data_IF_285278045571
#
_entry.id   IF_285278045571
#
_cell.length_a   1.000
_cell.length_b   1.000
_cell.length_c   1.000
_cell.angle_alpha   90.00
_cell.angle_beta   90.00
_cell.angle_gamma   90.00
#
_symmetry.space_group_name_H-M   'P 1'
#
loop_
_entity.id
_entity.type
_entity.pdbx_description
1 polymer ?
#
# COMPACT_ATOMS: atom_id res chain seq x y z
N UNK A 1 8.30 10.76 -17.09
CA UNK A 1 7.22 11.00 -16.71
C UNK A 1 5.86 10.39 -17.27
N UNK A 2 5.56 9.71 -18.39
CA UNK A 2 4.10 8.66 -19.02
C UNK A 2 4.39 7.72 -18.07
N UNK A 3 5.70 6.80 -17.26
CA UNK A 3 5.24 6.15 -16.78
C UNK A 3 4.75 6.04 -14.79
N UNK A 4 4.89 7.46 -14.89
CA UNK A 4 4.81 7.88 -13.41
C UNK A 4 3.01 8.43 -13.16
N UNK A 5 2.40 8.81 -14.28
CA UNK A 5 0.76 9.21 -14.45
C UNK A 5 0.49 7.94 -15.36
N UNK A 6 1.12 6.21 -15.80
CA UNK A 6 0.40 5.16 -15.45
C UNK A 6 0.98 4.65 -14.05
N UNK A 7 1.41 5.26 -13.45
CA UNK A 7 0.93 4.31 -11.84
C UNK A 7 0.25 5.17 -11.03
N UNK A 8 -0.28 6.27 -11.37
CA UNK A 8 -1.68 6.94 -10.66
C UNK A 8 -2.86 6.34 -11.26
N UNK A 9 -2.90 6.77 -12.43
CA UNK A 9 -4.38 5.89 -13.16
C UNK A 9 -4.26 4.43 -12.92
N UNK A 10 -3.49 3.75 -12.47
CA UNK A 10 -2.72 2.18 -12.92
C UNK A 10 -2.53 1.76 -12.06
N UNK A 11 -3.57 1.23 -10.98
CA UNK A 11 -3.57 0.72 -9.91
C UNK A 11 -4.10 -0.63 -10.19
N UNK A 12 -4.68 -0.94 -11.24
CA UNK A 12 -5.56 -2.31 -12.30
C UNK A 12 -5.63 -2.37 -13.44
N UNK A 13 -6.43 -1.18 -14.12
CA UNK A 13 -6.05 -0.95 -15.57
C UNK A 13 -4.76 -1.00 -16.30
N UNK A 14 -3.79 -0.67 -16.13
CA UNK A 14 -2.66 -0.38 -16.57
C UNK A 14 -2.12 -1.55 -16.38
N UNK A 15 -2.49 -2.96 -15.37
CA UNK A 15 -1.95 -4.22 -15.70
C UNK A 15 -2.73 -4.81 -16.99
N UNK A 16 -4.03 -4.34 -17.13
CA UNK A 16 -4.76 -4.93 -18.34
C UNK A 16 -3.83 -4.23 -19.40
N UNK A 17 -3.98 -2.97 -19.72
CA UNK A 17 -3.56 -2.14 -20.90
C UNK A 17 -1.69 -3.18 -20.94
N UNK A 18 -1.18 -2.88 -20.39
CA UNK A 18 0.66 -4.04 -20.58
C UNK A 18 0.35 -5.20 -20.82
N UNK A 19 -0.40 -5.41 -20.26
CA UNK A 19 -0.44 -7.18 -20.28
C UNK A 19 -1.22 -7.18 -21.77
N UNK A 20 -2.33 -6.60 -22.64
CA UNK A 20 -3.02 -6.73 -24.01
C UNK A 20 -1.67 -5.88 -24.65
N UNK A 21 -0.81 -4.87 -24.59
CA UNK A 21 0.00 -4.27 -25.17
C UNK A 21 1.31 -5.35 -25.30
N UNK A 22 1.60 -6.44 -24.90
CA UNK A 22 2.83 -7.35 -25.05
C UNK A 22 2.36 -8.56 -25.43
N UNK A 23 0.84 -8.81 -25.31
CA UNK A 23 0.68 -9.57 -25.74
C UNK A 23 0.30 -9.71 -28.03
N UNK A 24 0.11 -8.20 -28.33
CA UNK A 24 0.40 -7.61 -29.46
C UNK A 24 1.52 -7.53 -29.94
N UNK A 25 2.80 -6.92 -29.24
CA UNK A 25 4.37 -6.58 -29.43
C UNK A 25 5.12 -8.35 -29.71
N UNK A 26 4.37 -9.21 -28.89
CA UNK A 26 4.94 -10.62 -29.33
C UNK A 26 5.97 -10.64 -30.61
N UNK A 27 5.34 -10.19 -31.81
CA UNK A 27 5.97 -10.64 -33.22
C UNK A 27 7.05 -9.57 -33.63
N UNK A 28 7.84 -8.67 -32.23
CA UNK A 28 8.78 -8.14 -32.68
C UNK A 28 10.21 -8.74 -31.98
N UNK A 29 10.02 -10.08 -31.58
CA UNK A 29 11.38 -10.34 -30.89
C UNK A 29 12.53 -10.75 -31.66
N UNK A 30 12.92 -10.28 -32.49
CA UNK A 30 13.94 -11.06 -33.55
C UNK A 30 15.07 -9.91 -33.20
N UNK A 31 15.13 -8.75 -31.92
CA UNK A 31 16.53 -8.18 -31.62
C UNK A 31 17.37 -8.96 -30.78
N UNK A 32 18.36 -9.34 -31.82
CA UNK A 32 20.11 -10.10 -31.69
C UNK A 32 20.69 -8.83 -31.13
N UNK A 33 21.78 -9.18 -30.06
CA UNK A 33 22.73 -8.44 -29.81
C UNK A 33 22.62 -6.93 -29.11
N UNK A 34 23.26 -6.57 -28.42
CA UNK A 34 24.45 -6.32 -27.53
C UNK A 34 24.32 -5.60 -26.57
N UNK A 35 24.81 -6.32 -25.35
CA UNK A 35 25.45 -6.07 -23.93
C UNK A 35 25.81 -4.49 -23.81
N UNK A 36 26.86 -3.87 -24.61
CA UNK A 36 27.49 -2.44 -24.96
C UNK A 36 26.50 -1.94 -25.01
N UNK A 37 25.44 -1.92 -26.14
CA UNK A 37 24.37 -0.89 -25.98
C UNK A 37 23.51 -0.65 -24.82
N UNK A 38 23.15 -1.66 -24.13
CA UNK A 38 22.43 -1.51 -23.01
C UNK A 38 22.87 -0.91 -21.93
N UNK A 39 24.20 -0.83 -21.84
CA UNK A 39 24.89 0.20 -21.45
C UNK A 39 24.92 1.55 -21.69
N UNK A 40 24.94 1.94 -22.79
CA UNK A 40 24.70 3.27 -23.42
C UNK A 40 23.34 3.58 -23.09
N UNK A 41 22.40 2.80 -23.21
CA UNK A 41 21.04 3.28 -22.84
C UNK A 41 20.66 2.93 -21.27
N UNK A 42 21.14 2.38 -20.34
CA UNK A 42 21.03 3.09 -19.22
C UNK A 42 22.18 4.22 -18.81
N UNK A 43 22.93 4.16 -19.45
CA UNK A 43 23.80 6.05 -19.21
C UNK A 43 22.80 6.97 -19.73
N UNK A 44 22.37 6.94 -20.84
CA UNK A 44 21.39 7.96 -21.32
C UNK A 44 20.36 8.06 -20.42
N UNK A 45 19.61 7.07 -19.85
CA UNK A 45 17.98 6.80 -19.26
C UNK A 45 19.09 7.66 -17.40
N UNK A 46 20.02 7.20 -17.14
CA UNK A 46 20.72 7.96 -15.60
C UNK A 46 21.52 9.36 -16.41
N UNK A 47 21.61 9.36 -16.93
CA UNK A 47 21.51 11.18 -17.84
C UNK A 47 20.32 11.87 -18.03
N UNK A 48 19.28 11.47 -18.99
CA UNK A 48 18.54 12.21 -19.03
C UNK A 48 17.54 12.10 -17.61
N UNK A 49 17.17 11.31 -16.74
CA UNK A 49 16.84 10.75 -15.66
C UNK A 49 17.41 12.34 -14.55
N UNK A 50 18.55 12.89 -14.78
CA UNK A 50 19.22 13.67 -13.93
C UNK A 50 19.33 14.73 -14.81
N UNK A 51 19.13 15.24 -15.75
CA UNK A 51 18.92 16.22 -16.69
C UNK A 51 17.47 16.96 -16.05
N UNK A 52 16.66 16.11 -16.29
CA UNK A 52 14.84 16.31 -16.23
C UNK A 52 14.83 16.24 -14.79
N UNK A 53 15.47 15.76 -13.60
CA UNK A 53 15.07 15.87 -12.12
C UNK A 53 15.93 17.18 -11.24
N UNK A 54 16.91 17.34 -12.18
CA UNK A 54 17.37 18.79 -11.61
C UNK A 54 16.60 20.12 -11.18
N UNK A 55 16.03 20.48 -12.40
CA UNK A 55 15.01 21.74 -12.13
C UNK A 55 14.14 21.71 -11.12
N UNK A 56 13.41 20.69 -11.07
CA UNK A 56 12.63 19.94 -9.77
C UNK A 56 13.71 19.69 -8.43
N UNK A 57 15.04 19.33 -8.20
CA UNK A 57 15.43 19.15 -7.23
C UNK A 57 16.32 20.40 -6.88
N UNK A 58 16.81 21.50 -7.91
CA UNK A 58 16.75 22.78 -7.47
C UNK A 58 16.02 23.53 -6.80
N UNK A 59 14.47 23.55 -7.70
CA UNK A 59 13.32 24.27 -7.13
C UNK A 59 13.24 23.71 -5.53
N UNK A 60 13.40 22.39 -5.25
CA UNK A 60 12.86 22.02 -3.40
C UNK A 60 14.11 22.52 -3.18
N UNK A 61 15.24 22.58 -3.55
CA UNK A 61 16.69 22.76 -3.20
C UNK A 61 16.43 25.07 -2.46
N UNK A 62 15.47 25.39 -3.26
CA UNK A 62 15.48 27.03 -3.41
C UNK A 62 14.04 27.17 -2.36
N UNK A 63 12.62 26.11 -2.06
CA UNK A 63 12.12 26.36 -1.47
C UNK A 63 12.37 25.84 0.43
N UNK A 64 12.83 24.96 0.32
CA UNK A 64 13.40 24.16 1.22
C UNK A 64 14.51 24.19 2.70
N UNK A 65 15.44 25.10 1.50
CA UNK A 65 16.73 25.18 1.92
C UNK A 65 17.70 23.46 2.52
N UNK A 66 17.39 22.80 1.61
CA UNK A 66 17.95 20.92 1.67
C UNK A 66 17.93 20.60 0.56
N UNK A 67 18.64 19.45 0.63
CA UNK A 67 18.41 18.66 -0.43
C UNK A 67 17.94 17.13 0.03
N UNK A 68 16.17 17.55 0.10
CA UNK A 68 15.64 16.54 0.70
C UNK A 68 14.27 16.03 -0.81
N UNK A 69 14.31 14.40 -0.51
CA UNK A 69 12.90 14.17 -1.61
C UNK A 69 11.75 14.22 -1.25
N UNK A 70 11.89 14.48 -0.19
CA UNK A 70 10.12 14.87 0.60
C UNK A 70 10.44 15.34 1.62
N UNK A 71 9.61 16.01 2.29
CA UNK A 71 9.37 17.11 3.59
C UNK A 71 8.78 15.90 5.13
N UNK A 72 9.15 14.46 4.34
CA UNK A 72 8.77 13.43 5.28
C UNK A 72 9.84 12.28 6.14
N UNK A 73 11.13 12.82 5.69
CA UNK A 73 12.31 11.50 5.90
C UNK A 73 13.78 12.61 5.32
N UNK A 74 14.56 12.98 5.74
CA UNK A 74 16.09 13.73 5.29
C UNK A 74 17.05 12.39 4.84
N UNK A 75 17.53 12.92 4.21
CA UNK A 75 18.91 11.73 3.30
C UNK A 75 19.49 11.46 4.09
N UNK A 76 19.86 12.56 5.12
CA UNK A 76 20.93 12.66 5.84
C UNK A 76 20.63 11.43 6.90
N UNK A 77 19.27 10.68 6.99
CA UNK A 77 19.23 9.78 7.76
C UNK A 77 19.94 8.14 7.61
N UNK A 78 20.30 8.26 5.85
CA UNK A 78 20.37 7.11 5.11
C UNK A 78 22.20 7.27 4.95
N UNK A 79 22.89 8.39 5.48
CA UNK A 79 24.19 8.37 5.50
C UNK A 79 24.92 8.80 6.79
N UNK A 80 24.92 7.87 8.12
CA UNK A 80 24.85 7.95 9.32
C UNK A 80 26.38 7.58 8.77
N UNK A 81 27.55 8.89 9.10
CA UNK A 81 28.67 8.85 9.45
C UNK A 81 29.47 10.06 10.30
N UNK A 82 28.96 11.16 9.55
CA UNK A 82 29.05 12.47 9.72
C UNK A 82 28.74 14.04 10.22
N UNK A 83 27.73 13.49 11.13
CA UNK A 83 26.51 14.72 11.39
C UNK A 83 26.30 13.63 12.93
N UNK A 84 26.81 12.77 13.70
CA UNK A 84 26.68 12.69 15.07
C UNK A 84 27.96 13.34 15.69
N UNK A 85 28.73 14.02 15.81
CA UNK A 85 29.95 15.01 16.29
C UNK A 85 29.59 15.86 16.57
N UNK A 86 29.27 16.95 15.84
CA UNK A 86 28.42 18.27 15.94
C UNK A 86 27.03 18.53 16.22
N UNK A 87 26.08 17.48 16.45
CA UNK A 87 24.33 18.00 17.12
C UNK A 87 24.63 17.29 18.32
N UNK A 88 25.98 16.96 18.83
CA UNK A 88 25.53 16.48 19.97
C UNK A 88 25.84 17.21 21.51
N UNK A 89 26.15 19.10 20.96
CA UNK A 89 26.05 19.62 21.97
C UNK A 89 24.78 20.67 22.14
N UNK A 90 24.00 20.75 21.03
CA UNK A 90 22.63 21.32 21.54
C UNK A 90 21.77 21.28 21.50
N UNK A 91 21.30 20.24 21.43
CA UNK A 91 20.35 18.75 21.71
C UNK A 91 19.75 18.51 23.00
N UNK A 92 20.39 18.49 24.07
CA UNK A 92 20.46 17.76 25.40
C UNK A 92 19.56 18.11 25.77
N UNK A 93 18.81 19.55 25.64
CA UNK A 93 17.70 19.85 26.84
C UNK A 93 16.23 19.86 26.75
N UNK A 94 15.83 19.37 25.29
CA UNK A 94 14.41 19.01 25.25
C UNK A 94 13.94 17.73 24.69
N UNK A 95 15.19 16.54 24.26
CA UNK A 95 14.97 15.48 24.09
C UNK A 95 15.04 14.11 25.40
N UNK A 96 14.80 14.61 26.76
CA UNK A 96 15.06 13.78 27.54
C UNK A 96 14.10 13.17 27.85
N UNK A 97 12.81 14.18 27.43
CA UNK A 97 11.68 13.32 28.09
C UNK A 97 10.77 12.09 27.02
N UNK A 98 11.50 12.31 25.89
CA UNK A 98 10.88 11.72 24.70
C UNK A 98 11.74 10.41 24.19
N UNK A 99 12.94 10.93 24.35
CA UNK A 99 13.82 9.08 24.25
C UNK A 99 13.91 8.40 25.82
N UNK A 100 13.42 8.73 26.77
CA UNK A 100 13.39 7.62 27.87
C UNK A 100 11.99 6.94 27.81
N UNK A 101 11.14 8.09 27.51
CA UNK A 101 9.98 7.41 26.85
C UNK A 101 10.15 6.11 25.90
N UNK A 102 11.00 6.19 24.67
CA UNK A 102 10.88 5.66 23.58
C UNK A 102 12.14 4.52 24.06
N UNK A 103 13.03 4.83 24.67
CA UNK A 103 13.61 3.67 25.13
C UNK A 103 12.82 3.04 26.20
N UNK A 104 12.79 2.98 27.25
CA UNK A 104 11.53 2.10 27.76
C UNK A 104 10.57 1.33 27.50
N UNK A 105 9.97 1.90 26.25
CA UNK A 105 9.17 0.60 25.55
C UNK A 105 9.88 0.09 24.66
N UNK A 106 11.55 0.58 24.12
CA UNK A 106 11.81 -0.51 23.47
C UNK A 106 12.52 -2.10 23.96
N UNK A 107 12.77 -1.36 25.66
CA UNK A 107 13.21 -2.66 26.63
C UNK A 107 11.87 -3.16 27.09
N UNK A 108 10.79 -2.93 27.50
CA UNK A 108 9.36 -3.49 27.30
C UNK A 108 9.09 -4.15 25.83
N UNK A 109 8.87 -3.84 24.43
CA UNK A 109 9.27 -4.67 23.72
C UNK A 109 10.44 -6.12 23.82
N UNK A 110 11.57 -5.70 23.98
CA UNK A 110 12.69 -6.42 24.18
C UNK A 110 12.12 -7.59 25.26
N UNK A 111 11.46 -7.19 26.47
CA UNK A 111 10.49 -8.23 26.95
C UNK A 111 9.72 -8.97 26.77
N UNK A 112 9.03 -8.30 25.89
CA UNK A 112 7.54 -9.07 25.40
C UNK A 112 8.16 -10.62 24.72
N UNK A 113 9.31 -9.85 23.82
CA UNK A 113 9.45 -10.71 22.28
C UNK A 113 10.70 -11.70 23.02
N UNK A 114 11.21 -11.27 24.69
CA UNK A 114 12.10 -12.78 25.24
C UNK A 114 11.39 -13.73 25.06
N UNK A 115 9.80 -13.93 25.48
CA UNK A 115 9.09 -14.49 26.19
C UNK A 115 8.31 -15.50 25.03
N UNK A 116 8.71 -15.00 23.62
CA UNK A 116 8.04 -15.40 22.05
C UNK A 116 9.30 -15.90 21.37
N UNK A 117 9.65 -16.95 21.67
CA UNK A 117 10.74 -17.38 20.39
C UNK A 117 11.27 -17.08 19.34
N UNK A 118 12.59 -16.06 19.33
CA UNK A 118 12.83 -15.16 17.83
C UNK A 118 12.46 -15.60 16.79
N UNK A 119 12.54 -17.15 16.79
CA UNK A 119 12.32 -17.53 15.33
C UNK A 119 10.74 -17.67 14.70
N UNK A 120 9.40 -17.55 16.18
CA UNK A 120 8.27 -17.07 15.60
C UNK A 120 7.95 -16.04 15.08
N UNK A 121 8.80 -14.39 15.53
CA UNK A 121 8.58 -13.13 15.25
C UNK A 121 9.13 -13.08 13.43
N UNK A 122 10.24 -13.92 13.78
CA UNK A 122 10.84 -13.72 12.30
C UNK A 122 9.94 -14.30 10.97
N UNK A 123 9.73 -15.86 11.74
CA UNK A 123 8.58 -16.69 10.58
C UNK A 123 7.17 -15.83 10.19
N UNK A 124 6.83 -14.84 11.04
CA UNK A 124 5.31 -14.26 10.91
C UNK A 124 5.77 -12.72 10.29
N UNK A 125 7.09 -12.45 10.53
CA UNK A 125 7.60 -11.26 9.63
C UNK A 125 7.56 -11.43 8.48
N UNK A 126 8.36 -12.46 7.90
CA UNK A 126 8.66 -13.45 6.48
C UNK A 126 7.01 -13.51 5.91
N UNK A 127 5.66 -14.21 6.79
CA UNK A 127 4.73 -14.31 5.93
C UNK A 127 3.90 -13.12 5.85
N UNK A 128 3.76 -12.31 6.63
CA UNK A 128 3.44 -11.15 7.02
C UNK A 128 3.73 -10.15 5.36
N UNK A 129 5.09 -10.08 5.03
CA UNK A 129 5.68 -9.31 3.94
C UNK A 129 5.17 -10.56 2.45
N UNK A 130 4.97 -11.34 2.65
CA UNK A 130 4.68 -12.38 1.36
C UNK A 130 3.13 -12.32 1.51
N UNK A 131 2.19 -12.11 2.50
CA UNK A 131 0.94 -12.01 2.61
C UNK A 131 0.76 -11.01 1.77
N UNK A 132 1.34 -9.93 1.96
CA UNK A 132 1.03 -8.36 1.62
C UNK A 132 1.61 -8.34 0.53
N UNK A 133 2.82 -9.00 -0.40
CA UNK A 133 2.78 -9.15 -2.14
C UNK A 133 1.74 -9.72 -2.41
N UNK A 134 1.34 -11.03 -2.28
CA UNK A 134 0.16 -11.61 -2.76
C UNK A 134 -1.04 -10.92 -2.65
N UNK A 135 -1.31 -10.19 -1.47
CA UNK A 135 -2.63 -9.57 -1.76
C UNK A 135 -2.45 -8.04 -2.42
N UNK A 136 -1.09 -7.91 -2.80
CA UNK A 136 -0.68 -6.35 -3.19
C UNK A 136 -0.96 -7.04 -5.28
N UNK A 137 -0.51 -8.37 -5.45
CA UNK A 137 -0.30 -8.43 -6.69
C UNK A 137 -1.67 -9.15 -7.16
N UNK A 138 -2.42 -10.19 -6.06
CA UNK A 138 -3.51 -11.10 -6.61
C UNK A 138 -3.22 -12.34 -6.76
N UNK A 139 -3.89 -13.16 -5.59
CA UNK A 139 -3.18 -14.30 -5.91
C UNK A 139 -3.79 -15.39 -7.23
N UNK A 140 -4.42 -15.19 -8.07
CA UNK A 140 -4.74 -15.79 -8.85
C UNK A 140 -3.34 -15.23 -10.60
N UNK A 141 -3.47 -13.87 -10.21
CA UNK A 141 -1.68 -13.84 -10.74
C UNK A 141 -0.43 -13.72 -10.73
N UNK A 142 -0.57 -14.42 -8.94
CA UNK A 142 0.38 -15.13 -8.55
C UNK A 142 0.94 -16.09 -9.31
N UNK A 143 -0.30 -17.22 -9.19
CA UNK A 143 -0.17 -18.68 -9.81
C UNK A 143 0.25 -18.50 -11.34
N UNK A 144 -0.01 -17.48 -12.47
CA UNK A 144 0.39 -17.38 -13.40
C UNK A 144 2.09 -16.80 -13.73
N UNK A 145 2.46 -15.99 -12.39
CA UNK A 145 3.17 -15.42 -12.26
C UNK A 145 4.81 -16.87 -12.50
N UNK A 146 4.26 -17.93 -11.73
CA UNK A 146 5.17 -19.08 -10.84
C UNK A 146 5.00 -19.41 -12.35
N UNK A 147 4.21 -19.95 -13.25
CA UNK A 147 3.87 -20.66 -14.48
C UNK A 147 5.02 -20.50 -15.66
N UNK A 148 4.90 -18.42 -15.19
CA UNK A 148 5.59 -17.95 -16.52
C UNK A 148 7.39 -17.50 -16.47
N UNK A 149 7.52 -17.82 -15.18
CA UNK A 149 8.89 -18.03 -14.05
C UNK A 149 9.12 -19.29 -14.78
N UNK A 150 8.68 -20.56 -14.64
CA UNK A 150 9.05 -21.84 -14.77
C UNK A 150 9.31 -22.04 -16.34
N UNK A 151 8.01 -21.78 -17.24
CA UNK A 151 8.25 -21.59 -18.53
C UNK A 151 9.22 -21.20 -19.03
N UNK A 152 9.77 -20.11 -18.56
CA UNK A 152 10.79 -18.54 -19.06
C UNK A 152 11.78 -19.99 -18.82
N UNK A 153 12.43 -20.45 -17.36
CA UNK A 153 13.44 -20.95 -17.33
C UNK A 153 13.58 -22.50 -18.17
N UNK A 154 12.95 -22.94 -18.17
CA UNK A 154 13.07 -23.61 -19.48
C UNK A 154 13.88 -23.71 -20.99
N UNK A 155 13.87 -22.25 -21.23
CA UNK A 155 14.17 -21.83 -22.79
C UNK A 155 15.08 -22.07 -22.61
N UNK A 156 15.91 -22.93 -23.23
CA UNK A 156 17.89 -22.78 -23.04
C UNK A 156 18.27 -21.70 -23.42
N UNK A 157 18.03 -20.50 -24.35
CA UNK A 157 18.62 -19.55 -24.56
C UNK A 157 18.52 -18.30 -23.58
N UNK A 158 17.62 -18.70 -22.48
CA UNK A 158 17.86 -16.91 -21.82
C UNK A 158 17.13 -17.67 -20.31
N UNK A 159 18.23 -18.87 -20.44
CA UNK A 159 17.81 -19.12 -18.42
C UNK A 159 17.98 -18.07 -17.59
N UNK A 160 19.06 -17.62 -17.44
CA UNK A 160 19.88 -16.75 -16.60
C UNK A 160 18.72 -15.53 -16.34
N UNK A 161 17.70 -15.08 -17.35
CA UNK A 161 16.92 -13.69 -16.83
C UNK A 161 15.70 -14.42 -16.24
N UNK A 162 15.00 -15.54 -16.18
CA UNK A 162 14.45 -15.96 -15.08
C UNK A 162 14.89 -15.80 -13.83
N UNK A 163 16.12 -16.00 -13.98
CA UNK A 163 16.61 -16.38 -12.61
C UNK A 163 17.29 -14.81 -11.98
N UNK A 164 17.63 -13.96 -12.61
CA UNK A 164 17.73 -12.30 -12.31
C UNK A 164 16.60 -11.69 -12.20
N UNK A 165 15.42 -11.85 -12.63
CA UNK A 165 14.54 -11.32 -11.95
C UNK A 165 13.95 -11.97 -11.00
N UNK A 166 13.78 -13.12 -10.48
CA UNK A 166 13.52 -13.98 -8.81
C UNK A 166 14.64 -13.25 -8.29
N UNK A 167 15.83 -13.11 -8.36
CA UNK A 167 16.95 -12.53 -7.53
C UNK A 167 16.63 -11.32 -6.98
N UNK A 168 16.37 -10.54 -8.04
CA UNK A 168 15.50 -8.82 -7.94
C UNK A 168 14.25 -8.77 -6.69
N UNK A 169 13.45 -9.36 -7.07
CA UNK A 169 12.07 -9.78 -6.28
C UNK A 169 12.62 -9.83 -5.14
N UNK A 170 13.30 -11.50 -4.76
CA UNK A 170 13.89 -11.77 -3.61
C UNK A 170 14.60 -10.43 -2.95
N UNK A 171 15.59 -9.79 -3.37
CA UNK A 171 16.49 -9.27 -2.54
C UNK A 171 15.30 -7.87 -2.47
N UNK A 172 14.23 -7.50 -3.44
CA UNK A 172 13.55 -6.48 -2.50
C UNK A 172 12.19 -7.48 -1.42
N UNK A 173 12.02 -8.48 -1.36
CA UNK A 173 11.30 -8.39 -0.87
C UNK A 173 12.43 -8.81 1.02
N UNK A 174 13.71 -9.17 0.76
CA UNK A 174 14.38 -8.98 1.82
C UNK A 174 14.62 -7.82 2.52
N UNK A 175 14.64 -6.61 1.67
CA UNK A 175 15.26 -5.03 1.89
C UNK A 175 13.33 -4.55 2.70
N UNK A 176 12.30 -5.12 1.87
CA UNK A 176 10.73 -4.98 2.68
C UNK A 176 10.76 -5.70 4.23
N UNK A 177 11.34 -6.60 4.20
CA UNK A 177 11.21 -7.41 5.18
C UNK A 177 12.17 -6.99 6.52
N UNK A 178 13.24 -6.39 6.22
CA UNK A 178 14.66 -6.07 7.73
C UNK A 178 13.58 -4.50 7.67
N UNK A 179 12.56 -3.61 6.82
CA UNK A 179 12.18 -2.49 7.12
C UNK A 179 11.06 -2.95 8.18
N UNK A 180 9.84 -3.80 7.31
CA UNK A 180 9.44 -4.33 8.56
C UNK A 180 9.45 -4.39 10.29
N UNK A 181 10.96 -5.22 10.05
CA UNK A 181 11.27 -5.85 11.56
C UNK A 181 11.62 -4.18 12.29
N UNK A 182 12.06 -3.01 11.50
CA UNK A 182 13.00 -2.33 12.17
C UNK A 182 11.51 -1.43 12.55
N UNK A 183 10.43 -1.68 11.86
CA UNK A 183 9.03 -0.75 12.67
C UNK A 183 7.96 -1.74 12.96
N UNK A 184 8.70 -2.26 13.75
CA UNK A 184 7.54 -3.04 14.52
C UNK A 184 6.81 -2.23 15.77
N UNK A 185 5.58 -2.22 15.60
CA UNK A 185 4.81 -0.99 16.42
C UNK A 185 4.28 -2.20 17.77
N UNK A 186 3.73 -0.91 18.88
CA UNK A 186 3.65 -1.74 20.06
C UNK A 186 1.39 -1.78 19.41
N UNK A 187 1.27 -3.15 20.29
CA UNK A 187 0.36 -3.49 19.79
C UNK A 187 0.01 -4.60 19.54
N UNK A 188 -1.51 -4.98 19.05
CA UNK A 188 -1.65 -6.25 18.42
C UNK A 188 -1.51 -6.43 16.68
N UNK A 189 -1.09 -5.49 16.27
CA UNK A 189 -0.77 -5.27 15.29
C UNK A 189 0.75 -4.90 15.26
N UNK A 190 1.91 -5.53 15.39
CA UNK A 190 2.65 -5.62 15.57
C UNK A 190 3.98 -5.14 13.97
N UNK A 191 3.39 -5.53 13.01
CA UNK A 191 3.89 -5.68 11.86
C UNK A 191 3.24 -4.25 11.62
N UNK A 192 3.45 -3.02 11.21
CA UNK A 192 3.57 -1.92 10.63
C UNK A 192 3.78 -1.31 9.23
N UNK A 193 4.84 -1.99 8.63
CA UNK A 193 4.92 -1.73 7.53
C UNK A 193 5.41 -3.06 6.40
N UNK A 194 5.46 -4.03 5.10
CA UNK A 194 4.88 -2.42 4.22
C UNK A 194 3.54 -2.71 3.89
N UNK A 195 3.04 -1.37 3.37
CA UNK A 195 2.53 -0.59 2.76
C UNK A 195 2.18 -1.29 1.11
N UNK A 196 0.92 -1.65 0.61
CA UNK A 196 1.58 -2.18 -0.89
C UNK A 196 2.16 -1.09 -1.95
N UNK A 197 1.94 0.32 -1.05
CA UNK A 197 2.87 1.01 -2.20
C UNK A 197 4.08 0.63 -2.32
N UNK A 198 4.75 -0.10 -1.38
CA UNK A 198 6.02 0.16 -1.64
C UNK A 198 6.52 -1.42 -2.16
N UNK A 199 5.32 -2.11 -2.60
CA UNK A 199 5.16 -3.77 -3.04
C UNK A 199 4.70 -3.01 -4.81
N UNK A 200 4.08 -2.17 -5.48
CA UNK A 200 4.02 -1.42 -6.24
C UNK A 200 4.94 -1.74 -7.64
N UNK A 201 6.66 -1.60 -6.80
CA UNK A 201 7.62 -1.55 -7.92
C UNK A 201 7.86 -2.95 -8.46
N UNK A 202 7.41 -3.86 -7.55
CA UNK A 202 7.63 -5.58 -7.56
C UNK A 202 6.57 -6.07 -8.85
N UNK A 203 5.70 -5.36 -8.61
CA UNK A 203 4.05 -5.82 -9.48
C UNK A 203 4.52 -5.96 -10.78
N UNK A 204 5.34 -4.78 -11.22
CA UNK A 204 5.60 -4.31 -12.85
C UNK A 204 6.50 -5.29 -13.72
N UNK A 205 7.83 -5.80 -13.02
CA UNK A 205 8.50 -6.24 -13.65
C UNK A 205 7.35 -7.99 -13.73
N UNK A 206 6.69 -8.69 -12.30
CA UNK A 206 5.87 -9.78 -12.06
C UNK A 206 4.57 -9.85 -13.29
N UNK A 207 4.19 -8.90 -13.42
CA UNK A 207 3.24 -9.08 -14.48
C UNK A 207 3.60 -9.18 -16.41
N UNK A 208 4.65 -8.84 -16.64
CA UNK A 208 5.54 -9.60 -17.53
C UNK A 208 5.68 -11.35 -17.45
N UNK A 209 5.92 -11.47 -16.57
CA UNK A 209 6.15 -13.17 -16.08
C UNK A 209 4.73 -13.57 -16.31
N UNK A 210 3.57 -12.46 -16.13
CA UNK A 210 2.71 -13.38 -15.96
C UNK A 210 1.60 -13.69 -17.24
N UNK A 211 2.55 -12.33 -18.03
CA UNK A 211 1.82 -12.99 -19.41
C UNK A 211 2.37 -13.99 -20.33
N UNK A 212 3.46 -14.28 -20.04
CA UNK A 212 4.24 -15.55 -20.12
C UNK A 212 3.31 -16.31 -19.91
N UNK A 213 3.00 -16.89 -18.30
CA UNK A 213 2.35 -17.81 -17.73
C UNK A 213 1.17 -17.91 -18.22
N UNK A 214 0.13 -17.53 -18.46
CA UNK A 214 -1.03 -16.71 -19.24
C UNK A 214 -0.92 -17.72 -21.05
N UNK A 215 0.22 -17.21 -21.80
CA UNK A 215 0.72 -18.04 -22.73
C UNK A 215 1.34 -18.95 -22.60
N UNK A 216 1.74 -20.07 -21.59
CA UNK A 216 2.31 -21.21 -21.44
C UNK A 216 1.24 -22.17 -21.03
N UNK A 217 -0.31 -21.59 -19.95
CA UNK A 217 -1.51 -21.92 -19.42
C UNK A 217 -2.56 -22.39 -21.18
N UNK A 218 -2.43 -21.07 -21.72
CA UNK A 218 -2.92 -21.35 -23.26
C UNK A 218 -2.25 -22.37 -24.08
N UNK A 219 -1.25 -22.32 -24.19
CA UNK A 219 -0.35 -23.28 -25.03
C UNK A 219 -0.91 -24.53 -24.80
N UNK A 220 -0.54 -25.03 -22.97
CA UNK A 220 -0.67 -26.02 -22.93
C UNK A 220 -2.24 -26.75 -22.61
N UNK A 221 -2.88 -25.76 -21.91
CA UNK A 221 -4.91 -25.96 -22.53
C UNK A 221 -4.91 -26.85 -24.04
N UNK A 222 -4.35 -25.89 -25.09
CA UNK A 222 -4.80 -25.98 -26.71
C UNK A 222 -4.09 -27.51 -26.91
N UNK A 223 -3.14 -27.67 -26.42
CA UNK A 223 -2.24 -29.19 -26.71
C UNK A 223 -3.28 -30.32 -25.66
N UNK A 224 -3.67 -30.08 -24.70
CA UNK A 224 -5.01 -31.15 -23.61
C UNK A 224 -5.60 -30.99 -24.24
N UNK A 225 -6.74 -30.29 -25.01
CA UNK A 225 -8.09 -30.44 -25.67
C UNK A 225 -7.67 -30.80 -27.17
N UNK A 226 -6.59 -30.68 -27.96
CA UNK A 226 -6.67 -31.56 -29.25
C UNK A 226 -6.38 -32.59 -29.13
N UNK A 227 -5.67 -33.27 -27.78
CA UNK A 227 -5.72 -34.96 -27.57
C UNK A 227 -7.21 -35.08 -26.68
N UNK A 228 -8.20 -34.34 -26.74
CA UNK A 228 -9.31 -35.20 -26.35
C UNK A 228 -10.24 -34.90 -27.40
N UNK A 229 -11.41 -36.19 -26.98
CA UNK A 229 -12.49 -36.11 -27.96
C UNK A 229 -13.17 -35.53 -27.15
N UNK A 230 -13.08 -34.27 -27.22
CA UNK A 230 -14.36 -33.33 -26.62
C UNK A 230 -15.57 -33.26 -27.48
N UNK A 231 -16.70 -32.45 -27.11
CA UNK A 231 -17.43 -32.30 -27.84
C UNK A 231 -17.21 -31.59 -29.01
N UNK A 232 -18.08 -31.66 -30.51
CA UNK A 232 -17.65 -31.47 -31.87
C UNK A 232 -17.64 -29.75 -32.13
N UNK A 233 -18.43 -28.87 -31.28
CA UNK A 233 -18.69 -27.84 -31.75
C UNK A 233 -17.48 -27.06 -30.69
N UNK A 234 -17.12 -27.60 -30.04
CA UNK A 234 -16.09 -26.68 -28.98
C UNK A 234 -14.85 -27.45 -29.92
N UNK A 235 -14.21 -28.03 -30.50
CA UNK A 235 -12.81 -28.35 -30.77
C UNK A 235 -12.61 -27.75 -31.51
N UNK A 236 -13.57 -26.85 -32.86
CA UNK A 236 -13.63 -26.35 -33.60
C UNK A 236 -12.78 -24.69 -33.10
N UNK A 237 -14.10 -24.25 -32.10
CA UNK A 237 -13.69 -22.64 -31.69
C UNK A 237 -12.10 -23.11 -31.16
N UNK A 238 -11.66 -24.25 -30.38
CA UNK A 238 -10.59 -24.16 -29.64
C UNK A 238 -9.15 -24.92 -30.35
N UNK A 239 -9.70 -25.04 -32.08
CA UNK A 239 -8.29 -25.18 -32.77
C UNK A 239 -7.26 -24.11 -32.80
N UNK A 240 -7.59 -22.88 -32.73
CA UNK A 240 -6.32 -21.95 -32.68
C UNK A 240 -6.06 -21.53 -31.34
N UNK A 241 -4.90 -21.88 -31.63
CA UNK A 241 -3.78 -21.65 -30.04
C UNK A 241 -3.98 -20.00 -29.57
N UNK A 242 -4.22 -19.19 -30.44
CA UNK A 242 -4.40 -17.41 -29.99
C UNK A 242 -5.81 -17.38 -29.53
N UNK A 243 -6.67 -18.30 -29.70
CA UNK A 243 -8.14 -18.39 -29.73
C UNK A 243 -8.04 -19.24 -27.92
N UNK A 244 -7.91 -19.76 -27.71
CA UNK A 244 -7.73 -20.31 -26.63
C UNK A 244 -6.80 -19.54 -25.80
N UNK A 245 -5.84 -18.96 -26.33
CA UNK A 245 -4.78 -17.79 -25.16
C UNK A 245 -6.01 -16.45 -24.99
N UNK A 246 -6.39 -15.82 -25.96
CA UNK A 246 -7.49 -14.82 -25.63
C UNK A 246 -8.93 -15.37 -24.37
N UNK A 247 -9.55 -16.62 -24.85
CA UNK A 247 -10.28 -16.90 -23.59
C UNK A 247 -9.59 -17.33 -21.88
N UNK A 248 -8.24 -17.70 -22.25
CA UNK A 248 -7.63 -17.13 -20.68
C UNK A 248 -7.75 -15.85 -20.26
N UNK A 249 -6.92 -15.23 -20.91
CA UNK A 249 -7.01 -13.62 -20.71
C UNK A 249 -8.34 -13.36 -20.40
N UNK A 250 -9.39 -13.37 -20.79
CA UNK A 250 -11.21 -13.15 -20.61
C UNK A 250 -11.20 -13.43 -19.14
N UNK A 251 -10.84 -14.68 -18.40
CA UNK A 251 -11.04 -15.53 -17.31
C UNK A 251 -10.33 -14.63 -16.46
N UNK A 252 -9.11 -14.21 -16.94
CA UNK A 252 -7.85 -13.44 -15.91
C UNK A 252 -8.36 -12.21 -15.86
N UNK A 253 -9.33 -11.16 -16.41
CA UNK A 253 -9.78 -10.16 -16.75
C UNK A 253 -11.14 -10.55 -16.00
N UNK A 254 -11.96 -10.94 -16.35
CA UNK A 254 -13.43 -11.47 -15.33
C UNK A 254 -13.00 -11.43 -13.73
N UNK A 255 -11.69 -12.36 -13.73
CA UNK A 255 -11.39 -12.64 -12.22
C UNK A 255 -11.30 -11.46 -11.28
N UNK A 256 -10.59 -10.47 -12.15
CA UNK A 256 -10.09 -9.12 -11.53
C UNK A 256 -10.68 -8.30 -11.54
N UNK A 257 -12.06 -8.19 -12.40
CA UNK A 257 -12.55 -6.80 -13.22
C UNK A 257 -13.74 -6.46 -11.42
N UNK A 258 -14.50 -7.61 -10.65
CA UNK A 258 -15.09 -7.05 -9.39
C UNK A 258 -14.41 -6.53 -8.64
N UNK A 259 -13.01 -6.84 -8.42
CA UNK A 259 -12.22 -6.23 -7.44
C UNK A 259 -12.25 -4.96 -8.05
N UNK A 260 -11.59 -4.76 -9.33
CA UNK A 260 -11.10 -3.81 -10.09
C UNK A 260 -12.45 -2.19 -9.86
N UNK A 261 -13.20 -3.05 -10.60
CA UNK A 261 -14.71 -1.61 -10.64
C UNK A 261 -15.01 -1.31 -9.08
N UNK A 262 -14.39 -1.75 -7.71
CA UNK A 262 -15.04 -1.64 -6.54
C UNK A 262 -14.18 -0.33 -6.43
N UNK A 263 -15.21 1.07 -6.08
CA UNK A 263 -15.24 2.43 -5.84
C UNK A 263 -13.81 2.72 -5.46
N UNK A 264 -12.86 3.13 -5.81
CA UNK A 264 -11.78 3.60 -5.29
C UNK A 264 -11.95 4.30 -3.77
N UNK A 265 -11.68 4.14 -2.11
CA UNK A 265 -11.76 4.63 -0.87
C UNK A 265 -13.10 4.67 -0.45
N UNK A 266 -14.24 3.88 -1.06
CA UNK A 266 -15.73 3.76 -0.52
C UNK A 266 -15.51 3.83 0.91
N UNK A 267 -14.55 2.91 1.31
CA UNK A 267 -14.27 3.26 3.46
C UNK A 267 -14.09 4.61 3.79
N UNK A 268 -14.03 5.26 2.95
CA UNK A 268 -13.65 6.81 3.29
C UNK A 268 -14.72 7.69 3.05
N UNK A 269 -15.69 6.92 2.50
CA UNK A 269 -16.80 7.63 1.94
C UNK A 269 -17.60 8.84 3.75
N UNK A 270 -17.62 7.99 4.25
CA UNK A 270 -18.93 8.38 5.53
C UNK A 270 -17.73 9.10 6.86
N UNK A 271 -16.94 9.01 6.27
CA UNK A 271 -15.61 10.32 6.91
C UNK A 271 -15.95 11.74 5.86
N UNK A 272 -16.04 11.50 4.45
CA UNK A 272 -16.45 12.63 3.64
C UNK A 272 -17.68 13.36 4.02
N UNK A 273 -18.56 12.59 3.94
CA UNK A 273 -20.23 13.10 4.41
C UNK A 273 -20.29 13.43 5.82
N UNK A 274 -19.65 12.89 6.93
CA UNK A 274 -19.64 13.52 8.29
C UNK A 274 -18.91 14.77 8.48
N UNK A 275 -17.53 15.06 7.60
CA UNK A 275 -16.97 16.71 7.51
C UNK A 275 -17.43 17.26 6.82
N UNK A 276 -18.27 16.95 5.72
CA UNK A 276 -19.27 17.69 5.38
C UNK A 276 -20.20 18.37 5.79
N UNK A 277 -20.92 17.50 6.72
CA UNK A 277 -22.16 18.05 7.62
C UNK A 277 -21.57 19.16 8.98
N UNK A 278 -20.48 18.74 9.23
CA UNK A 278 -19.98 19.74 9.96
C UNK A 278 -19.17 20.93 9.52
N UNK A 279 -18.76 20.92 8.14
CA UNK A 279 -18.67 22.32 7.55
C UNK A 279 -19.80 23.16 7.39
N UNK A 280 -21.16 22.39 6.88
CA UNK A 280 -22.52 23.22 7.58
C UNK A 280 -23.35 23.39 8.45
N UNK A 281 -22.66 22.51 9.33
CA UNK A 281 -23.38 22.49 10.77
C UNK A 281 -23.24 23.32 12.17
N UNK A 282 -22.04 23.22 11.94
CA UNK A 282 -21.08 24.17 12.79
C UNK A 282 -21.06 25.37 12.69
N UNK A 283 -21.16 26.16 14.37
CA UNK A 283 -21.36 27.38 14.41
C UNK A 283 -20.12 28.34 14.54
N UNK A 284 -18.62 27.30 14.16
CA UNK A 284 -17.43 27.71 14.57
C UNK A 284 -17.63 27.80 12.59
N UNK A 285 -16.13 28.70 12.25
CA UNK A 285 -15.60 28.48 11.35
C UNK A 285 -14.17 27.39 10.97
N UNK A 286 -13.95 27.19 11.75
CA UNK A 286 -12.54 25.91 12.22
C UNK A 286 -13.10 25.07 13.53
N UNK A 287 -13.82 24.27 13.73
CA UNK A 287 -14.22 23.68 14.28
C UNK A 287 -12.77 22.75 14.81
N UNK A 288 -12.97 22.31 16.49
CA UNK A 288 -11.46 21.37 16.49
C UNK A 288 -12.39 19.78 17.01
N UNK A 289 -11.72 18.97 16.04
CA UNK A 289 -12.41 17.72 16.08
C UNK A 289 -11.10 16.64 16.00
N UNK A 290 -11.28 15.98 17.38
CA UNK A 290 -10.99 15.01 17.98
C UNK A 290 -11.09 13.37 17.16
N UNK A 291 -10.38 13.10 16.57
CA UNK A 291 -10.30 11.49 15.79
C UNK A 291 -8.65 10.80 15.61
N UNK A 292 -8.37 9.90 15.25
CA UNK A 292 -7.53 8.84 14.91
C UNK A 292 -6.54 9.74 14.07
N UNK A 293 -7.40 10.61 12.69
CA UNK A 293 -6.37 11.03 12.18
C UNK A 293 -6.64 12.00 11.31
N UNK A 294 -5.62 12.98 10.77
CA UNK A 294 -5.89 13.95 10.40
C UNK A 294 -6.65 14.53 9.41
N UNK A 295 -7.05 13.42 8.55
CA UNK A 295 -8.13 13.57 6.80
C UNK A 295 -9.38 13.80 7.52
N UNK A 296 -9.87 13.42 8.60
CA UNK A 296 -10.72 13.58 9.27
C UNK A 296 -11.61 14.56 9.80
N UNK A 297 -10.92 15.75 10.07
CA UNK A 297 -10.88 17.02 9.55
C UNK A 297 -11.10 18.04 8.51
N UNK A 298 -10.04 17.46 6.93
CA UNK A 298 -9.99 17.88 6.03
C UNK A 298 -11.03 18.56 5.27
N UNK A 299 -12.03 17.43 5.73
CA UNK A 299 -13.64 17.85 4.65
C UNK A 299 -14.44 18.87 5.43
N UNK A 300 -14.44 19.14 6.94
CA UNK A 300 -14.87 19.85 7.93
C UNK A 300 -14.71 21.26 7.65
N UNK A 301 -13.04 21.08 7.56
CA UNK A 301 -12.73 22.73 6.85
C UNK A 301 -11.94 22.83 8.60
N UNK A 302 -12.07 21.82 9.58
CA UNK A 302 -11.73 21.86 11.01
C UNK A 302 -10.11 21.90 11.53
N UNK A 303 -9.29 21.80 12.58
CA UNK A 303 -8.67 21.26 12.91
C UNK A 303 -8.41 20.26 13.44
N UNK A 304 -7.73 19.62 13.23
CA UNK A 304 -7.74 18.15 14.07
C UNK A 304 -7.01 17.89 14.67
N UNK A 305 -7.49 17.26 16.34
CA UNK A 305 -7.08 16.94 17.61
C UNK A 305 -6.85 15.18 17.39
N UNK A 306 -5.56 15.12 17.56
CA UNK A 306 -5.16 13.47 17.69
C UNK A 306 -5.72 12.81 18.89
N UNK A 307 -6.93 11.48 18.61
CA UNK A 307 -6.71 10.63 19.95
C UNK A 307 -5.71 9.61 19.64
N UNK A 308 -5.09 9.72 20.89
CA UNK A 308 -4.31 8.81 21.06
C UNK A 308 -4.38 6.98 21.39
N UNK A 309 -5.70 7.03 22.38
CA UNK A 309 -6.10 5.99 22.84
C UNK A 309 -7.52 5.56 22.90
N UNK A 310 -8.38 4.69 22.79
CA UNK A 310 -9.44 4.60 23.15
C UNK A 310 -10.32 4.60 24.59
N UNK A 311 -9.21 4.63 25.26
CA UNK A 311 -9.50 4.89 26.98
C UNK A 311 -9.43 6.43 27.25
N UNK A 312 -10.70 6.68 28.10
CA UNK A 312 -11.03 8.47 28.64
C UNK A 312 -11.07 9.44 27.04
N UNK A 313 -11.80 8.89 26.01
CA UNK A 313 -12.15 10.20 24.70
C UNK A 313 -12.92 11.37 25.48
N UNK A 314 -13.24 11.29 26.65
CA UNK A 314 -14.05 12.33 26.70
C UNK A 314 -13.17 13.02 27.19
N UNK A 315 -12.24 12.42 28.40
CA UNK A 315 -11.54 13.24 29.15
C UNK A 315 -10.38 13.78 27.51
N UNK A 316 -9.93 13.52 26.79
CA UNK A 316 -9.39 13.82 25.51
C UNK A 316 -9.76 14.98 25.29
N UNK A 317 -10.84 14.85 25.14
CA UNK A 317 -12.21 15.88 24.24
C UNK A 317 -11.98 17.09 25.10
N UNK A 318 -12.49 16.97 26.56
CA UNK A 318 -12.65 18.11 26.97
C UNK A 318 -11.43 19.19 27.33
N UNK A 319 -9.90 17.99 27.58
CA UNK A 319 -8.82 19.02 27.87
C UNK A 319 -8.13 19.56 26.63
N UNK A 320 -8.51 19.01 25.34
CA UNK A 320 -7.94 19.75 23.82
C UNK A 320 -9.22 21.00 23.62
N UNK A 321 -10.43 21.10 24.41
CA UNK A 321 -11.44 21.79 23.78
C UNK A 321 -11.89 21.45 22.48
N UNK A 322 -12.00 20.02 22.29
CA UNK A 322 -12.50 19.34 20.70
C UNK A 322 -13.94 19.87 21.29
N UNK A 323 -14.69 20.33 19.65
CA UNK A 323 -16.25 20.35 19.37
C UNK A 323 -16.66 19.18 18.86
N UNK A 324 -16.00 18.40 18.11
CA UNK A 324 -16.64 17.32 18.11
C UNK A 324 -15.47 16.15 18.43
N UNK A 325 -16.71 14.62 18.17
CA UNK A 325 -15.59 13.62 18.28
C UNK A 325 -16.02 13.11 16.89
N UNK A 326 -14.82 12.15 16.47
CA UNK A 326 -15.47 10.90 14.87
C UNK A 326 -14.90 10.02 16.04
N UNK A 327 -16.21 8.95 15.49
CA UNK A 327 -15.84 7.48 16.38
C UNK A 327 -15.86 6.30 14.59
N UNK A 328 -15.38 5.59 14.10
CA UNK A 328 -15.75 4.89 13.33
C UNK A 328 -16.15 3.16 14.08
N UNK A 329 -17.09 2.51 13.22
CA UNK A 329 -17.69 1.51 13.86
C UNK A 329 -16.67 0.75 14.54
N UNK A 330 -15.66 0.33 14.31
CA UNK A 330 -14.60 -0.23 15.18
C UNK A 330 -14.32 -0.37 16.68
N UNK A 331 -13.92 1.39 16.47
CA UNK A 331 -13.78 1.79 18.28
C UNK A 331 -15.22 2.13 18.49
N UNK A 332 -16.26 2.27 18.32
CA UNK A 332 -17.73 2.06 19.02
C UNK A 332 -17.85 0.85 19.59
N UNK A 333 -17.70 -0.22 18.63
CA UNK A 333 -18.39 -1.66 19.19
C UNK A 333 -17.33 -1.93 20.63
N UNK A 334 -16.08 -1.19 20.76
CA UNK A 334 -15.15 -1.32 22.11
C UNK A 334 -15.85 -0.36 23.30
N UNK A 335 -16.04 0.75 23.02
CA UNK A 335 -16.53 1.89 23.38
C UNK A 335 -18.04 1.91 23.87
N UNK A 336 -18.96 1.07 22.72
CA UNK A 336 -20.52 1.68 23.05
C UNK A 336 -21.17 2.07 24.30
N UNK A 337 -20.79 1.45 25.72
CA UNK A 337 -21.08 1.13 26.89
C UNK A 337 -20.87 2.92 27.26
N UNK A 338 -18.95 3.02 27.26
CA UNK A 338 -18.66 4.62 28.13
C UNK A 338 -19.39 5.83 27.40
N UNK A 339 -19.94 5.07 25.97
CA UNK A 339 -20.23 6.28 25.27
C UNK A 339 -21.92 7.09 25.17
N UNK A 340 -22.50 5.43 25.57
CA UNK A 340 -24.02 5.70 25.80
C UNK A 340 -24.42 6.10 27.54
N UNK A 341 -23.00 5.85 28.56
CA UNK A 341 -23.18 7.05 29.62
C UNK A 341 -22.86 8.46 29.58
N UNK A 342 -22.01 8.49 28.86
CA UNK A 342 -21.46 10.22 28.47
C UNK A 342 -22.57 10.98 27.65
N UNK A 343 -23.48 10.59 27.11
CA UNK A 343 -25.00 10.81 26.44
C UNK A 343 -25.92 11.02 27.31
N UNK A 344 -25.69 10.13 28.59
CA UNK A 344 -26.90 9.87 29.56
C UNK A 344 -26.49 11.14 30.80
N UNK A 345 -25.05 11.48 30.80
CA UNK A 345 -24.78 12.34 31.67
C UNK A 345 -24.96 13.57 30.76
N UNK A 346 -25.33 13.42 29.56
CA UNK A 346 -25.20 15.15 29.32
C UNK A 346 -23.85 15.86 28.36
N UNK A 347 -23.02 15.56 28.69
CA UNK A 347 -21.84 15.26 28.48
C UNK A 347 -21.54 15.34 26.84
N UNK A 348 -21.91 14.41 25.92
CA UNK A 348 -22.10 14.28 24.70
C UNK A 348 -23.31 14.14 24.17
N UNK A 349 -23.52 14.35 22.56
CA UNK A 349 -24.59 14.56 21.84
C UNK A 349 -24.17 13.49 20.48
N UNK A 350 -25.13 12.68 20.31
CA UNK A 350 -24.99 11.86 18.92
C UNK A 350 -25.47 13.19 17.80
N UNK A 351 -24.47 14.01 17.49
CA UNK A 351 -24.70 15.02 16.02
C UNK A 351 -25.31 14.72 14.94
N UNK A 352 -24.59 13.41 14.26
CA UNK A 352 -24.94 12.99 12.67
C UNK A 352 -24.53 11.53 12.99
N UNK A 353 -24.70 10.39 12.11
CA UNK A 353 -24.59 8.94 11.70
C UNK A 353 -24.29 8.74 9.97
N UNK A 354 -23.87 8.27 9.79
CA UNK A 354 -23.23 7.47 8.49
C UNK A 354 -23.06 6.27 8.72
N UNK A 355 -23.76 5.48 7.75
CA UNK A 355 -25.26 5.63 6.84
C UNK A 355 -26.44 6.14 7.88
N UNK A 356 -27.25 7.12 7.35
CA UNK A 356 -28.31 7.45 8.07
C UNK A 356 -29.55 6.46 8.63
N UNK A 357 -29.44 5.34 7.02
CA UNK A 357 -29.97 3.75 7.50
C UNK A 357 -29.81 3.33 8.77
N UNK A 358 -30.67 2.37 9.39
CA UNK A 358 -30.36 1.69 10.65
C UNK A 358 -29.62 0.09 10.90
N UNK A 359 -29.13 -0.18 9.32
CA UNK A 359 -28.72 -1.11 9.30
C UNK A 359 -27.12 -0.58 9.27
N UNK A 360 -26.21 -0.55 10.42
CA UNK A 360 -24.80 -0.51 10.80
C UNK A 360 -23.64 -1.21 9.99
N UNK A 361 -22.62 -0.96 9.53
CA UNK A 361 -22.22 -1.44 8.06
C UNK A 361 -20.03 -1.34 8.94
N UNK A 362 -19.54 -1.88 8.58
CA UNK A 362 -17.86 -1.80 9.23
C UNK A 362 -17.37 -0.37 8.59
N UNK A 363 -18.48 0.60 7.93
CA UNK A 363 -18.16 1.53 7.04
C UNK A 363 -18.97 2.61 8.03
N UNK A 364 -19.56 2.42 9.11
CA UNK A 364 -20.25 3.44 9.63
C UNK A 364 -19.32 4.59 10.38
N UNK A 365 -19.60 6.10 10.87
CA UNK A 365 -19.17 6.80 11.23
C UNK A 365 -20.26 7.87 12.44
N UNK A 366 -19.87 7.30 13.80
CA UNK A 366 -20.67 8.38 14.65
C UNK A 366 -19.44 9.66 15.03
N UNK A 367 -20.35 10.89 14.58
CA UNK A 367 -20.48 12.37 14.84
C UNK A 367 -21.11 12.65 16.55
N UNK A 368 -20.11 12.65 17.12
CA UNK A 368 -20.48 13.33 18.35
C UNK A 368 -20.17 14.59 18.64
N UNK A 369 -20.89 15.80 19.51
CA UNK A 369 -20.80 16.49 19.81
C UNK A 369 -20.31 16.67 21.15
N UNK A 370 -19.23 18.03 21.65
CA UNK A 370 -18.68 17.79 22.84
C UNK A 370 -19.49 18.75 23.75
N UNK A 371 -20.24 18.87 24.55
CA UNK A 371 -21.09 19.69 25.40
C UNK A 371 -19.97 20.31 26.60
N UNK A 372 -20.22 21.56 26.48
CA UNK A 372 -19.06 22.46 27.42
C UNK A 372 -20.22 22.94 28.60
#
# INVERSE_FOLDING_TARGET
MFCTCLSYASRRIGIIIIVAFWCALKDCVKIKVLWKEKLVSILILVVSFLVFSTPYLVFIKKETGSWSLTKKKNVSNLAGLGKVLATLKSDKLVKESSDKKKSYWRDIIKQMTSGKSNFKIHLNGILHVIKKYVSTFHPFLFILLIIGVINWTRVGKRRFFGIYVTSIILFYLIILYRLNLTHLGPGDNIYQYPSRRHLMPLVIPAVFFVGFGVYAAGAWIHEKFNNCNFIVGFKELLKSTWIVQLIVLIVVVSVLLPKTLKPQRFDKHGIKVVGQWIKTNSRKPSPVILSDSSRNAYYAGGKHSQMYGINDVLGEAQSRKADYIIIMQRDYDVMEKELLQYIKDKKITLAYKYPEKNSLNKYSVFLYKVLH
#
